data_IF_039332665283
#
_entry.id   IF_039332665283
#
_cell.length_a   1.000
_cell.length_b   1.000
_cell.length_c   1.000
_cell.angle_alpha   90.00
_cell.angle_beta   90.00
_cell.angle_gamma   90.00
#
_symmetry.space_group_name_H-M   'P 1'
#
loop_
_entity.id
_entity.type
_entity.pdbx_description
1 polymer ?
#
# COMPACT_ATOMS: atom_id res chain seq x y z
N UNK A 1 -4.72 -12.51 9.17
CA UNK A 1 -4.71 -12.26 7.86
C UNK A 1 -3.51 -13.29 7.19
N UNK A 2 -4.11 -14.33 6.61
CA UNK A 2 -3.12 -14.88 5.37
C UNK A 2 -2.43 -14.44 4.61
N UNK A 3 -1.20 -14.76 3.94
CA UNK A 3 -0.49 -13.99 3.13
C UNK A 3 -0.69 -13.19 2.11
N UNK A 4 -1.52 -14.76 1.30
CA UNK A 4 -2.46 -13.92 -0.17
C UNK A 4 -3.07 -12.82 -0.35
N UNK A 5 -3.51 -12.72 1.55
CA UNK A 5 -4.84 -11.97 1.51
C UNK A 5 -3.89 -10.52 1.45
N UNK A 6 -2.74 -10.69 2.70
CA UNK A 6 -1.99 -9.53 2.77
C UNK A 6 -1.56 -8.60 1.11
N UNK A 7 -1.15 -9.59 0.20
CA UNK A 7 -0.30 -9.48 -0.92
C UNK A 7 -1.44 -8.63 -1.67
N UNK A 8 -3.01 -9.55 -2.02
CA UNK A 8 -3.95 -8.57 -2.50
C UNK A 8 -4.15 -6.77 -1.82
N UNK A 9 -4.40 -7.27 -0.53
CA UNK A 9 -4.28 -5.96 0.10
C UNK A 9 -2.95 -4.54 -0.27
N UNK A 10 -1.99 -5.04 -0.31
CA UNK A 10 -1.31 -4.02 -1.08
C UNK A 10 -1.33 -3.95 -2.08
N UNK A 11 -1.63 -4.41 -2.87
CA UNK A 11 -1.80 -4.37 -4.36
C UNK A 11 -3.06 -2.76 -4.37
N UNK A 12 -4.09 -3.27 -3.58
CA UNK A 12 -5.68 -2.50 -3.18
C UNK A 12 -4.49 -0.90 -2.90
N UNK A 13 -3.85 -1.35 -2.14
CA UNK A 13 -3.19 0.21 -1.01
C UNK A 13 -2.69 1.19 -1.88
N UNK A 14 -1.14 0.12 -2.84
CA UNK A 14 -0.27 1.00 -3.80
C UNK A 14 -1.21 1.56 -4.97
N UNK A 15 -2.30 0.75 -5.72
CA UNK A 15 -3.06 1.83 -6.69
C UNK A 15 -4.00 2.84 -5.78
N UNK A 16 -4.81 2.85 -4.73
CA UNK A 16 -4.93 3.87 -4.01
C UNK A 16 -4.11 5.08 -3.87
N UNK A 17 -3.20 4.69 -3.30
CA UNK A 17 -1.65 5.43 -2.92
C UNK A 17 -1.42 6.41 -4.70
N UNK A 18 -1.57 5.64 -5.59
CA UNK A 18 -1.19 6.48 -6.72
C UNK A 18 -1.79 7.40 -7.35
N UNK A 19 -2.90 6.92 -7.20
CA UNK A 19 -4.43 7.60 -7.31
C UNK A 19 -4.60 8.65 -6.25
N UNK A 20 -3.95 8.94 -4.59
CA UNK A 20 -4.18 10.14 -3.86
C UNK A 20 -5.43 10.07 -3.57
N UNK A 21 -6.01 8.40 -3.78
CA UNK A 21 -7.38 8.85 -3.06
C UNK A 21 -7.48 7.57 -2.26
N UNK A 22 -6.56 7.31 -0.99
CA UNK A 22 -6.68 6.56 0.28
C UNK A 22 -7.73 6.84 1.30
N UNK A 23 -8.30 8.56 1.35
CA UNK A 23 -8.72 9.01 2.45
C UNK A 23 -7.97 9.06 3.51
N UNK A 24 -8.26 9.13 4.53
CA UNK A 24 -7.98 8.86 6.04
C UNK A 24 -7.66 7.17 6.37
N UNK A 25 -6.69 6.78 7.23
CA UNK A 25 -6.94 5.51 8.05
C UNK A 25 -7.81 4.52 7.87
N UNK A 26 -9.27 5.73 8.78
CA UNK A 26 -10.38 5.05 8.84
C UNK A 26 -11.63 4.56 7.32
N UNK A 27 -11.27 5.64 6.68
CA UNK A 27 -11.86 5.39 5.28
C UNK A 27 -11.28 4.49 4.49
N UNK A 28 -9.91 4.36 4.41
CA UNK A 28 -9.00 3.48 4.20
C UNK A 28 -9.25 1.74 4.45
N UNK A 29 -9.45 1.72 5.82
CA UNK A 29 -9.61 0.36 6.74
C UNK A 29 -11.56 -0.18 6.12
N UNK A 30 -12.53 0.77 6.18
CA UNK A 30 -13.32 0.83 5.73
C UNK A 30 -13.71 0.12 4.03
N UNK A 31 -12.78 0.89 3.32
CA UNK A 31 -12.29 0.37 1.66
C UNK A 31 -11.63 -1.29 1.68
N UNK A 32 -10.84 -1.61 2.63
CA UNK A 32 -10.43 -2.60 2.22
C UNK A 32 -10.97 -3.54 3.75
N UNK A 33 -11.74 -3.38 4.27
CA UNK A 33 -12.65 -4.20 4.80
C UNK A 33 -11.71 -5.00 6.14
N UNK A 34 -11.06 -4.06 6.69
CA UNK A 34 -9.86 -3.89 7.38
C UNK A 34 -10.16 -3.46 8.77
N UNK A 35 -9.75 -4.08 10.21
CA UNK A 35 -8.96 -3.07 11.24
C UNK A 35 -8.41 -2.06 10.86
N UNK A 36 -8.38 -0.51 11.42
CA UNK A 36 -7.88 0.34 11.82
C UNK A 36 -6.27 0.38 11.57
N UNK A 37 -6.34 -0.79 12.47
CA UNK A 37 -4.29 -1.15 13.14
C UNK A 37 -4.22 -1.81 12.17
N UNK A 38 -4.66 -2.92 11.13
CA UNK A 38 -4.32 -3.64 10.38
C UNK A 38 -4.03 -2.49 9.13
N UNK A 39 -4.79 -1.67 8.46
CA UNK A 39 -4.35 -0.04 7.54
C UNK A 39 -2.52 -0.12 8.01
N UNK A 40 -2.42 0.57 8.98
CA UNK A 40 -0.90 1.00 9.75
C UNK A 40 -0.18 -0.08 9.82
N UNK A 41 -0.32 -1.24 9.99
CA UNK A 41 0.33 -2.44 9.62
C UNK A 41 0.72 -2.59 8.48
N UNK A 42 -0.22 -2.71 7.14
CA UNK A 42 0.20 -2.60 5.94
C UNK A 42 1.23 -1.57 5.96
N UNK A 43 0.76 -0.33 5.66
CA UNK A 43 1.34 1.15 5.36
C UNK A 43 2.61 0.86 6.02
N UNK A 44 2.93 0.39 7.31
CA UNK A 44 3.91 0.49 7.81
C UNK A 44 4.94 -1.22 7.32
N UNK A 45 4.52 -2.11 6.78
CA UNK A 45 5.56 -2.84 5.84
C UNK A 45 5.39 -2.68 4.53
N UNK A 46 4.14 -1.58 4.05
CA UNK A 46 5.16 -1.14 3.10
C UNK A 46 6.53 -0.38 2.87
N UNK A 47 6.49 0.81 3.88
CA UNK A 47 7.16 1.10 4.07
C UNK A 47 8.86 0.70 4.14
N UNK A 48 8.54 -0.68 5.43
CA UNK A 48 9.70 -1.23 4.98
C UNK A 48 10.34 -2.23 4.23
N UNK A 49 9.59 -2.38 2.88
CA UNK A 49 9.84 -3.18 1.74
C UNK A 49 10.48 -1.28 0.83
N UNK A 50 10.61 -0.31 1.17
CA UNK A 50 11.23 0.71 0.96
C UNK A 50 9.86 1.66 0.12
N UNK A 51 8.99 1.72 0.20
CA UNK A 51 8.03 2.46 -0.19
C UNK A 51 7.94 4.24 -0.04
N UNK A 52 8.07 5.05 -0.70
CA UNK A 52 8.20 6.11 -0.37
C UNK A 52 6.45 6.91 0.49
N UNK A 53 6.42 6.30 1.51
CA UNK A 53 4.25 6.74 1.56
C UNK A 53 4.69 7.49 2.67
N UNK A 54 4.06 9.15 2.72
CA UNK A 54 3.82 9.94 3.15
C UNK A 54 2.01 10.39 3.23
N UNK A 55 1.76 11.48 4.04
CA UNK A 55 0.92 11.43 4.52
C UNK A 55 0.34 13.07 4.95
N UNK A 56 -0.32 13.16 3.37
CA UNK A 56 -0.60 14.54 4.11
C UNK A 56 -1.96 15.32 4.36
N UNK A 57 -2.04 16.10 5.64
CA UNK A 57 -3.51 16.29 6.30
C UNK A 57 -4.12 17.12 5.94
N UNK A 58 -3.86 17.86 4.85
CA UNK A 58 -4.63 19.21 4.07
C UNK A 58 -5.39 17.77 3.33
N UNK A 59 -5.06 17.60 2.50
CA UNK A 59 -5.89 16.29 1.54
C UNK A 59 -6.35 15.48 2.10
N UNK A 60 -6.02 14.75 3.12
CA UNK A 60 -6.39 13.44 4.04
C UNK A 60 -6.18 12.28 3.21
N UNK A 61 -4.99 11.97 2.44
CA UNK A 61 -4.78 11.32 1.88
C UNK A 61 -3.39 10.29 1.53
N UNK A 62 -2.64 9.40 2.06
CA UNK A 62 -1.29 8.85 1.68
C UNK A 62 -1.37 8.97 -0.18
N UNK A 63 0.32 9.22 -0.24
CA UNK A 63 0.70 9.55 -1.33
C UNK A 63 2.20 8.93 -1.53
N UNK A 64 2.96 8.80 -2.29
CA UNK A 64 4.06 8.24 -2.78
C UNK A 64 5.12 9.62 -2.97
N UNK A 65 6.10 10.23 -2.32
CA UNK A 65 6.70 11.23 -2.87
C UNK A 65 7.92 11.25 -3.88
N UNK A 66 8.03 9.72 -4.19
CA UNK A 66 8.57 9.52 -5.52
C UNK A 66 8.04 8.53 -6.25
N UNK A 67 8.08 8.63 -7.29
CA UNK A 67 7.61 7.21 -8.41
C UNK A 67 8.27 6.20 -8.01
N UNK A 68 6.95 4.96 -7.67
CA UNK A 68 7.47 3.39 -7.62
C UNK A 68 6.91 2.37 -7.61
N UNK A 69 7.29 1.39 -8.07
CA UNK A 69 6.29 0.27 -8.84
C UNK A 69 6.59 -0.49 -7.33
N UNK A 70 5.50 -1.19 -7.19
CA UNK A 70 5.25 -2.39 -6.20
C UNK A 70 5.20 -3.48 -6.98
N UNK A 71 6.01 -4.60 -6.70
CA UNK A 71 6.24 -6.09 -8.09
C UNK A 71 6.36 -6.95 -7.19
N UNK A 72 6.02 -8.02 -6.66
CA UNK A 72 5.84 -9.53 -6.27
C UNK A 72 5.55 -10.34 -7.18
N UNK A 73 6.44 -10.87 -7.37
CA UNK A 73 6.86 -12.61 -8.24
C UNK A 73 7.55 -13.19 -8.60
N UNK A 74 7.60 -14.04 -9.30
CA UNK A 74 8.84 -14.89 -10.13
C UNK A 74 9.13 -13.99 -11.42
N UNK A 75 10.09 -13.90 -11.94
CA UNK A 75 10.92 -13.36 -13.03
C UNK A 75 11.39 -15.08 -13.71
N UNK A 76 11.61 -15.00 -15.18
CA UNK A 76 11.96 -15.76 -15.47
C UNK A 76 13.46 -15.55 -15.38
N UNK A 77 14.41 -16.70 -15.44
CA UNK A 77 15.69 -16.41 -15.22
C UNK A 77 16.14 -16.84 -16.44
N UNK A 78 16.72 -15.39 -16.89
CA UNK A 78 17.35 -15.76 -18.92
C UNK A 78 18.99 -15.72 -17.96
N UNK A 79 19.22 -16.81 -18.54
CA UNK A 79 20.70 -17.44 -18.19
C UNK A 79 21.29 -16.67 -19.53
N UNK A 80 22.15 -15.56 -19.07
CA UNK A 80 23.46 -14.95 -20.41
C UNK A 80 23.69 -15.73 -20.85
#
# INVERSE_FOLDING_TARGET
MEFLQKIQVIERVDRLIKLKSTGTADDLSRRLCVSRRSVYNILELMKSMGAPIEYCQITKTYYYSYQCDFVLGFVENQEL
#
